data_IF_178401698161
#
_entry.id   IF_178401698161
#
_cell.length_a   1.000
_cell.length_b   1.000
_cell.length_c   1.000
_cell.angle_alpha   90.00
_cell.angle_beta   90.00
_cell.angle_gamma   90.00
#
_symmetry.space_group_name_H-M   'P 1'
#
loop_
_entity.id
_entity.type
_entity.pdbx_description
1 polymer ?
#
# COMPACT_ATOMS: atom_id res chain seq x y z
N UNK A 1 -9.71 -14.26 29.39
CA UNK A 1 -10.54 -12.76 29.64
C UNK A 1 -9.69 -12.27 27.98
N UNK A 2 -10.22 -12.82 26.94
CA UNK A 2 -9.12 -13.56 25.56
C UNK A 2 -10.39 -13.37 24.14
N UNK A 3 -11.43 -12.33 24.07
CA UNK A 3 -12.14 -12.10 22.99
C UNK A 3 -11.41 -10.41 22.72
N UNK A 4 -11.12 -10.36 23.14
CA UNK A 4 -10.23 -8.37 22.52
C UNK A 4 -8.69 -8.38 21.80
N UNK A 5 -8.66 -9.68 21.60
CA UNK A 5 -7.13 -9.43 21.14
C UNK A 5 -6.43 -9.39 19.85
N UNK A 6 -7.57 -9.41 18.89
CA UNK A 6 -6.93 -9.19 17.64
C UNK A 6 -8.12 -7.99 16.98
N UNK A 7 -8.93 -7.89 17.72
CA UNK A 7 -9.89 -6.65 17.62
C UNK A 7 -9.19 -5.43 17.48
N UNK A 8 -8.92 -5.34 18.76
CA UNK A 8 -8.15 -3.86 18.31
C UNK A 8 -7.03 -3.47 18.14
N UNK A 9 -5.92 -4.37 17.67
CA UNK A 9 -5.00 -4.22 16.34
C UNK A 9 -5.30 -4.29 15.44
N UNK A 10 -6.37 -5.16 14.94
CA UNK A 10 -7.16 -4.45 13.55
C UNK A 10 -8.04 -3.36 13.35
N UNK A 11 -8.68 -2.88 14.35
CA UNK A 11 -9.04 -1.72 13.99
C UNK A 11 -8.72 -0.35 14.19
N UNK A 12 -6.88 -0.43 14.69
CA UNK A 12 -6.31 0.61 14.51
C UNK A 12 -5.33 0.96 13.62
N UNK A 13 -5.20 -1.00 12.64
CA UNK A 13 -4.89 -0.79 11.46
C UNK A 13 -5.71 -0.06 10.28
N UNK A 14 -6.82 -0.75 10.78
CA UNK A 14 -7.61 -0.03 9.72
C UNK A 14 -7.65 1.59 9.68
N UNK A 15 -7.96 2.02 10.64
CA UNK A 15 -7.67 3.26 10.96
C UNK A 15 -6.81 4.27 10.48
N UNK A 16 -5.37 3.54 10.74
CA UNK A 16 -4.37 4.31 9.76
C UNK A 16 -4.31 3.78 8.30
N UNK A 17 -4.78 3.12 7.76
CA UNK A 17 -5.12 2.63 6.63
C UNK A 17 -6.05 3.54 5.95
N UNK A 18 -7.22 3.61 6.83
CA UNK A 18 -8.27 4.91 6.22
C UNK A 18 -7.90 6.24 5.82
N UNK A 19 -7.02 6.95 7.82
CA UNK A 19 -6.40 7.80 7.49
C UNK A 19 -5.23 8.48 6.77
N UNK A 20 -4.33 7.27 6.18
CA UNK A 20 -3.10 7.17 5.55
C UNK A 20 -3.79 7.80 3.89
N UNK A 21 -4.81 7.02 3.53
CA UNK A 21 -5.56 7.21 2.44
C UNK A 21 -6.55 8.74 2.11
N UNK A 22 -7.18 8.76 2.77
CA UNK A 22 -8.00 10.21 2.88
C UNK A 22 -6.92 11.30 1.83
N UNK A 23 -7.18 11.31 1.28
CA UNK A 23 -6.48 12.66 0.43
C UNK A 23 -6.64 13.03 -0.54
N UNK A 24 -7.33 14.04 -0.20
CA UNK A 24 -8.33 14.87 -1.54
C UNK A 24 -7.34 15.77 -2.35
N UNK A 25 -6.02 15.09 -1.82
CA UNK A 25 -5.39 16.35 -3.10
C UNK A 25 -4.93 15.36 -4.44
N UNK A 26 -5.30 13.94 -4.59
CA UNK A 26 -5.03 12.92 -5.14
C UNK A 26 -5.69 13.24 -6.34
N UNK A 27 -6.56 13.47 -6.34
CA UNK A 27 -7.76 13.17 -7.72
C UNK A 27 -7.24 14.71 -8.94
N UNK A 28 -6.47 15.60 -7.91
CA UNK A 28 -6.38 16.98 -8.69
C UNK A 28 -4.75 17.15 -8.73
N UNK A 29 -3.91 16.21 -8.13
CA UNK A 29 -2.52 16.61 -8.15
C UNK A 29 -2.01 16.61 -9.49
N UNK A 30 -1.93 16.14 -10.50
CA UNK A 30 -1.59 16.71 -11.95
C UNK A 30 -1.87 17.90 -12.19
N UNK A 31 -3.40 18.92 -11.70
CA UNK A 31 -3.46 19.98 -12.27
C UNK A 31 -2.60 20.58 -10.97
N UNK A 32 -2.40 20.45 -9.72
CA UNK A 32 -1.81 21.42 -8.86
C UNK A 32 -0.27 21.41 -9.42
N UNK A 33 0.59 20.68 -9.91
CA UNK A 33 1.64 20.22 -10.18
C UNK A 33 1.80 21.18 -11.49
N UNK A 34 1.24 21.41 -12.81
CA UNK A 34 0.78 21.87 -13.83
C UNK A 34 0.54 23.07 -13.44
N UNK A 35 -0.30 24.00 -12.65
CA UNK A 35 -0.58 25.28 -12.00
C UNK A 35 0.51 26.04 -11.69
N UNK A 36 -0.26 27.01 -12.20
CA UNK A 36 0.90 28.59 -11.88
C UNK A 36 1.83 28.60 -10.59
N UNK A 37 1.27 28.03 -9.52
CA UNK A 37 2.63 28.01 -8.21
C UNK A 37 3.70 27.15 -8.15
N UNK A 38 3.54 25.93 -9.20
CA UNK A 38 4.50 25.08 -9.29
C UNK A 38 4.79 24.88 -11.08
N UNK A 39 4.63 25.43 -11.64
CA UNK A 39 5.23 25.58 -13.16
C UNK A 39 6.15 24.67 -13.73
N UNK A 40 5.94 23.30 -13.45
CA UNK A 40 6.98 21.96 -13.88
C UNK A 40 6.13 21.76 -14.82
N UNK A 41 7.53 21.50 -15.97
CA UNK A 41 6.80 20.84 -17.20
C UNK A 41 6.58 19.14 -16.93
N UNK A 42 5.45 18.12 -17.62
CA UNK A 42 5.80 16.87 -17.28
C UNK A 42 6.77 16.09 -17.37
N UNK A 43 7.98 17.06 -18.60
CA UNK A 43 8.89 16.18 -18.77
C UNK A 43 10.16 16.10 -17.80
N UNK A 44 10.13 17.05 -17.20
CA UNK A 44 11.57 17.30 -16.26
C UNK A 44 11.21 16.68 -14.60
N UNK A 45 10.61 15.67 -14.56
CA UNK A 45 9.69 15.28 -13.13
C UNK A 45 10.45 13.64 -14.01
N UNK A 46 11.69 13.66 -14.10
CA UNK A 46 12.15 12.33 -14.13
C UNK A 46 11.37 11.01 -12.86
N UNK A 47 11.45 10.07 -13.40
CA UNK A 47 10.69 8.81 -12.57
C UNK A 47 11.65 8.66 -10.97
N UNK A 48 11.70 9.03 -10.28
CA UNK A 48 12.44 9.60 -9.19
C UNK A 48 11.71 8.31 -8.40
N UNK A 49 10.53 8.93 -7.95
CA UNK A 49 9.65 8.26 -7.00
C UNK A 49 9.95 6.16 -7.70
N UNK A 50 10.03 5.90 -9.02
CA UNK A 50 10.16 4.46 -8.89
C UNK A 50 11.60 4.12 -9.04
N UNK A 51 12.23 5.13 -9.15
CA UNK A 51 13.77 4.44 -8.70
C UNK A 51 14.07 4.15 -7.31
N UNK A 52 13.74 5.43 -6.54
CA UNK A 52 14.01 5.30 -4.90
C UNK A 52 13.20 4.04 -4.44
N UNK A 53 11.62 3.72 -4.73
CA UNK A 53 11.11 3.06 -4.47
C UNK A 53 11.53 1.37 -4.68
N UNK A 54 12.43 1.36 -5.74
CA UNK A 54 13.31 -0.01 -6.29
C UNK A 54 14.39 0.06 -5.78
N UNK A 55 14.95 1.01 -5.14
CA UNK A 55 16.14 1.01 -4.36
C UNK A 55 16.04 0.46 -2.84
N UNK A 56 14.84 1.17 -2.67
CA UNK A 56 14.37 0.79 -1.23
C UNK A 56 13.59 -0.35 -0.61
N UNK A 57 12.90 -1.27 -1.92
CA UNK A 57 12.61 -2.31 -1.65
C UNK A 57 12.87 -3.25 -0.88
N UNK A 58 13.82 -3.60 -1.11
CA UNK A 58 15.27 -4.83 -0.26
C UNK A 58 16.00 -4.18 0.70
N UNK A 59 15.83 -3.60 1.16
CA UNK A 59 16.24 -2.72 2.44
C UNK A 59 15.17 -2.63 3.29
N UNK A 60 14.05 -1.93 2.68
CA UNK A 60 13.03 -2.19 3.46
C UNK A 60 12.56 -3.63 4.25
N UNK A 61 12.37 -4.36 2.78
CA UNK A 61 11.72 -6.10 3.29
C UNK A 61 12.58 -6.20 4.17
N UNK A 62 13.63 -6.32 4.28
CA UNK A 62 14.63 -6.64 5.17
C UNK A 62 14.75 -6.00 6.48
N UNK A 63 14.44 -4.93 6.42
CA UNK A 63 14.40 -3.92 7.82
C UNK A 63 13.04 -3.88 8.62
N UNK A 64 12.07 -4.17 8.06
CA UNK A 64 10.43 -5.09 8.05
C UNK A 64 10.71 -5.94 8.74
N UNK A 65 11.28 -6.89 9.15
CA UNK A 65 11.08 -8.49 9.80
C UNK A 65 12.04 -7.98 10.94
N UNK A 66 13.49 -7.53 10.46
CA UNK A 66 14.34 -7.30 11.37
C UNK A 66 13.81 -6.25 12.91
N UNK A 67 12.67 -5.34 12.56
CA UNK A 67 12.26 -4.32 13.43
C UNK A 67 10.89 -4.41 13.77
N UNK A 68 10.42 -5.46 13.67
CA UNK A 68 9.05 -6.00 14.06
C UNK A 68 7.78 -4.92 13.02
N UNK A 69 8.05 -4.57 11.96
CA UNK A 69 6.95 -3.80 11.35
C UNK A 69 6.54 -2.58 11.79
N UNK A 70 6.34 -2.39 13.21
CA UNK A 70 5.65 -1.42 13.22
C UNK A 70 6.65 0.22 13.33
N UNK A 71 8.17 0.16 13.57
CA UNK A 71 8.94 1.76 13.16
C UNK A 71 9.05 1.20 11.57
N UNK A 72 8.91 0.31 10.88
CA UNK A 72 8.82 0.86 9.36
C UNK A 72 7.30 1.38 9.23
N UNK A 73 6.15 0.76 10.09
CA UNK A 73 4.57 2.23 9.62
C UNK A 73 5.29 3.38 9.67
N UNK A 74 5.47 3.20 11.20
CA UNK A 74 6.07 4.93 11.61
C UNK A 74 7.26 5.27 10.75
N UNK A 75 8.11 4.93 10.14
CA UNK A 75 8.63 5.12 9.04
C UNK A 75 7.33 5.69 7.53
N UNK A 76 7.00 5.33 7.38
CA UNK A 76 5.69 5.26 6.41
C UNK A 76 5.35 6.54 6.68
N UNK A 77 4.55 6.47 7.85
CA UNK A 77 3.59 8.07 8.21
C UNK A 77 4.80 9.16 7.91
N UNK A 78 5.75 9.11 8.47
CA UNK A 78 6.77 10.10 8.29
C UNK A 78 7.21 10.41 7.17
N UNK A 79 7.58 9.89 6.59
CA UNK A 79 7.99 9.94 5.20
C UNK A 79 7.04 10.80 4.49
N UNK A 80 5.19 10.17 4.70
CA UNK A 80 4.71 10.97 3.87
C UNK A 80 4.14 12.48 4.20
N UNK A 81 4.53 12.48 5.74
CA UNK A 81 4.01 13.96 6.33
C UNK A 81 5.48 14.41 5.48
N UNK A 82 6.69 14.21 5.49
CA UNK A 82 7.22 14.77 4.48
C UNK A 82 6.83 15.02 3.63
N UNK A 83 6.48 14.48 2.17
CA UNK A 83 6.02 14.43 1.48
C UNK A 83 4.86 15.47 0.91
N UNK A 84 4.07 15.37 1.65
CA UNK A 84 3.42 16.19 1.78
C UNK A 84 3.23 17.61 2.48
N UNK A 85 4.17 17.60 2.95
CA UNK A 85 4.37 19.08 3.95
C UNK A 85 5.66 19.71 2.55
N UNK A 86 6.30 19.03 1.96
CA UNK A 86 7.08 19.69 0.35
C UNK A 86 6.38 19.79 0.05
N UNK A 87 5.00 19.12 -0.25
CA UNK A 87 3.75 19.47 -1.80
C UNK A 87 3.75 20.90 -1.34
N UNK A 88 3.54 21.43 -0.10
CA UNK A 88 2.85 22.31 -0.05
C UNK A 88 3.66 23.67 0.38
N UNK A 89 4.88 23.78 0.33
CA UNK A 89 6.21 24.74 0.83
C UNK A 89 6.99 24.97 -0.04
N UNK A 90 7.84 23.65 -0.38
CA UNK A 90 8.98 23.76 -1.59
C UNK A 90 8.11 23.93 -2.97
N UNK A 91 9.44 24.34 -3.63
CA UNK A 91 9.65 25.10 -5.00
C UNK A 91 11.10 24.56 -5.51
N UNK A 92 10.82 24.43 -7.19
CA UNK A 92 11.53 24.21 -8.14
C UNK A 92 12.05 22.56 -8.05
N UNK A 93 12.52 22.28 -9.08
CA UNK A 93 12.64 20.62 -9.36
C UNK A 93 13.41 20.05 -8.56
N UNK A 94 14.51 20.58 -7.61
CA UNK A 94 14.95 19.49 -6.87
C UNK A 94 14.44 19.33 -6.08
N UNK A 95 13.30 20.12 -5.38
CA UNK A 95 12.86 19.96 -4.07
C UNK A 95 12.01 19.13 -4.30
N UNK A 96 11.10 18.76 -5.50
CA UNK A 96 9.75 18.55 -6.27
C UNK A 96 11.04 16.53 -6.17
N UNK A 97 12.09 16.80 -6.63
CA UNK A 97 13.13 15.44 -6.60
C UNK A 97 13.14 14.25 -5.24
N UNK A 98 13.57 15.53 -4.50
CA UNK A 98 13.34 15.01 -2.93
C UNK A 98 12.31 15.01 -2.17
N UNK A 99 10.69 15.04 -2.83
CA UNK A 99 9.93 15.01 -2.19
C UNK A 99 9.63 13.19 -3.03
N UNK A 100 9.52 13.41 -4.05
CA UNK A 100 9.71 12.04 -4.99
C UNK A 100 9.95 10.93 -4.03
N UNK A 101 11.53 10.55 -3.55
CA UNK A 101 12.35 10.11 -3.02
C UNK A 101 11.78 9.65 -1.45
N UNK A 102 11.15 10.69 -0.70
CA UNK A 102 10.71 10.62 0.16
C UNK A 102 8.71 9.89 0.04
N UNK A 103 7.96 10.16 -1.10
CA UNK A 103 7.15 9.09 -1.22
C UNK A 103 7.41 7.97 -1.75
N UNK A 104 8.65 7.99 -2.72
CA UNK A 104 9.36 6.18 -2.89
C UNK A 104 9.55 5.46 -1.59
N UNK A 105 9.96 6.08 -0.28
CA UNK A 105 10.12 5.45 0.78
C UNK A 105 8.66 5.04 1.70
N UNK A 106 7.77 6.01 1.22
CA UNK A 106 6.13 5.53 2.27
C UNK A 106 6.18 4.62 0.86
N UNK A 107 6.15 4.20 -0.23
CA UNK A 107 5.58 3.40 -0.85
C UNK A 107 6.40 1.99 -0.83
N UNK A 108 7.41 1.98 -0.52
CA UNK A 108 8.38 0.67 -0.51
C UNK A 108 8.16 0.27 0.99
N UNK A 109 7.66 1.26 2.54
CA UNK A 109 7.15 0.93 3.18
C UNK A 109 5.28 0.42 3.71
N UNK A 110 4.79 0.28 2.76
CA UNK A 110 3.39 0.03 2.56
C UNK A 110 3.50 -1.97 2.55
N UNK A 111 4.89 -2.67 2.57
CA UNK A 111 4.61 -3.81 2.53
C UNK A 111 4.47 -4.28 4.02
N UNK A 112 4.79 -3.06 4.97
CA UNK A 112 4.92 -3.68 6.21
C UNK A 112 3.59 -3.60 6.69
N UNK A 113 2.96 -2.26 6.46
CA UNK A 113 1.51 -2.26 6.94
C UNK A 113 0.81 -3.58 6.54
N UNK A 114 0.83 -4.05 5.08
CA UNK A 114 -0.01 -4.92 4.76
C UNK A 114 0.56 -6.79 5.60
N UNK A 115 2.39 -6.76 5.13
CA UNK A 115 2.42 -7.90 6.28
C UNK A 115 2.11 -7.70 8.00
N UNK A 116 1.68 -6.42 8.63
CA UNK A 116 1.79 -6.55 9.76
C UNK A 116 0.38 -7.05 10.36
N UNK A 117 -0.37 -7.29 9.55
CA UNK A 117 -1.82 -8.48 10.11
C UNK A 117 -1.07 -9.79 10.18
N UNK A 118 -0.56 -10.25 9.39
CA UNK A 118 0.03 -11.79 9.97
C UNK A 118 0.71 -12.16 10.85
N UNK A 119 1.56 -11.02 11.37
CA UNK A 119 2.10 -10.82 12.39
C UNK A 119 1.68 -10.70 14.07
N UNK A 120 0.33 -10.68 14.03
CA UNK A 120 -0.74 -10.68 15.42
C UNK A 120 -1.62 -10.87 15.24
N UNK A 121 -2.25 -11.68 14.00
CA UNK A 121 -3.77 -12.20 13.46
C UNK A 121 -3.26 -14.01 13.85
N UNK A 122 -4.32 -14.54 13.90
CA UNK A 122 -4.23 -15.71 13.66
C UNK A 122 -4.47 -16.07 12.30
N UNK A 123 -3.59 -17.30 11.65
CA UNK A 123 -4.23 -17.67 10.04
C UNK A 123 -5.35 -18.12 9.85
N UNK A 124 -6.61 -18.35 10.91
CA UNK A 124 -7.80 -19.08 10.56
C UNK A 124 -8.55 -17.75 9.71
N UNK A 125 -8.13 -16.13 10.25
CA UNK A 125 -8.38 -14.67 9.95
C UNK A 125 -7.97 -13.90 9.43
N UNK A 126 -6.96 -14.28 7.98
CA UNK A 126 -6.13 -13.54 7.54
C UNK A 126 -6.97 -13.29 6.51
N UNK A 127 -7.72 -13.97 5.92
CA UNK A 127 -8.87 -13.71 4.65
C UNK A 127 -9.73 -12.43 4.88
N UNK A 128 -10.19 -12.14 6.35
CA UNK A 128 -11.27 -11.43 7.00
C UNK A 128 -10.19 -10.53 7.23
N UNK A 129 -9.31 -10.35 8.30
CA UNK A 129 -8.63 -8.95 8.42
C UNK A 129 -7.92 -8.45 7.20
N UNK A 130 -7.42 -9.05 6.53
CA UNK A 130 -6.56 -8.45 5.47
C UNK A 130 -7.86 -7.88 4.11
N UNK A 131 -9.00 -8.23 4.15
CA UNK A 131 -10.26 -7.69 3.56
C UNK A 131 -10.79 -6.04 4.28
N UNK A 132 -10.99 -6.38 5.80
CA UNK A 132 -11.18 -5.55 6.48
C UNK A 132 -9.94 -3.79 6.48
N UNK A 133 -8.66 -4.53 6.57
CA UNK A 133 -7.83 -3.38 6.49
C UNK A 133 -7.73 -2.68 4.62
N UNK A 134 -7.96 -3.56 3.74
CA UNK A 134 -8.07 -3.15 2.56
C UNK A 134 -9.08 -2.70 1.48
N UNK A 135 -10.22 -3.10 3.08
CA UNK A 135 -11.62 -1.88 2.57
C UNK A 135 -12.04 -0.45 3.28
N UNK A 136 -10.69 -1.00 4.28
CA UNK A 136 -11.01 0.88 5.12
C UNK A 136 -10.17 1.75 3.83
N UNK A 137 -8.65 1.40 3.63
CA UNK A 137 -8.22 2.04 2.50
C UNK A 137 -8.87 2.48 1.68
N UNK A 138 -9.76 1.40 0.97
CA UNK A 138 -10.69 2.21 -0.57
C UNK A 138 -11.30 2.86 0.47
N UNK A 139 -12.00 2.76 1.36
CA UNK A 139 -13.06 3.61 1.88
C UNK A 139 -12.18 4.85 2.05
N UNK A 140 -10.83 5.18 2.86
CA UNK A 140 -10.21 6.21 2.73
C UNK A 140 -9.77 7.06 1.44
N UNK A 141 -9.66 6.19 0.10
CA UNK A 141 -9.38 6.91 -0.81
C UNK A 141 -10.61 7.50 -1.52
N UNK A 142 -11.99 6.70 -1.47
CA UNK A 142 -13.30 7.09 -1.70
C UNK A 142 -13.77 8.42 -0.85
N UNK A 143 -13.33 8.79 0.55
CA UNK A 143 -14.01 9.62 1.50
C UNK A 143 -12.70 11.13 0.80
N UNK A 144 -11.35 10.40 0.81
CA UNK A 144 -10.47 11.64 -0.23
C UNK A 144 -11.05 12.17 -1.15
N UNK A 145 -11.45 11.28 -2.20
CA UNK A 145 -11.85 11.61 -3.43
C UNK A 145 -13.26 12.53 -3.55
N UNK A 146 -14.05 11.72 -3.18
CA UNK A 146 -15.71 13.03 -2.92
C UNK A 146 -15.12 14.16 -1.89
N UNK A 147 -14.73 14.01 -1.18
CA UNK A 147 -14.14 15.40 -0.45
C UNK A 147 -13.55 16.56 -1.49
N UNK A 148 -12.61 15.94 -1.80
CA UNK A 148 -11.81 16.88 -2.95
C UNK A 148 -12.94 17.25 -3.77
N UNK A 149 -13.50 16.65 -4.67
CA UNK A 149 -14.24 16.81 -5.51
C UNK A 149 -15.70 18.01 -5.47
N UNK A 150 -15.85 17.68 -3.92
CA UNK A 150 -17.35 18.32 -3.06
C UNK A 150 -16.24 19.83 -2.90
N UNK A 151 -15.16 20.06 -2.52
CA UNK A 151 -14.20 20.98 -1.98
C UNK A 151 -14.34 22.08 -3.18
N UNK A 152 -13.41 21.36 -4.25
CA UNK A 152 -13.35 22.40 -5.53
C UNK A 152 -14.52 22.60 -5.73
N UNK A 153 -15.32 21.64 -6.75
CA UNK A 153 -16.54 22.38 -7.32
C UNK A 153 -18.01 22.63 -6.68
N UNK A 154 -18.19 22.74 -5.24
CA UNK A 154 -18.59 23.16 -5.11
C UNK A 154 -18.56 24.15 -4.06
N UNK A 155 -17.69 24.41 -2.94
CA UNK A 155 -16.88 25.13 -2.13
C UNK A 155 -16.13 26.18 -2.88
N UNK A 156 -15.46 25.93 -3.90
CA UNK A 156 -14.20 26.63 -4.69
C UNK A 156 -13.13 26.66 -4.10
N UNK A 157 -12.90 25.39 -3.16
CA UNK A 157 -11.63 25.90 -2.08
C UNK A 157 -10.55 25.23 -3.72
N UNK A 158 -9.17 26.39 -2.40
CA UNK A 158 -8.20 25.85 -3.39
C UNK A 158 -7.34 25.18 -3.07
N UNK A 159 -6.90 24.32 -4.50
CA UNK A 159 -5.83 22.92 -4.35
C UNK A 159 -4.56 23.09 -2.91
N UNK A 160 -4.09 24.22 -2.60
CA UNK A 160 -3.49 24.46 -1.94
C UNK A 160 -4.23 23.85 -0.10
N UNK A 161 -5.60 24.06 -0.04
CA UNK A 161 -6.36 23.81 0.71
C UNK A 161 -6.46 21.81 1.07
N UNK A 162 -6.37 21.51 -0.21
CA UNK A 162 -6.72 20.25 -0.09
C UNK A 162 -5.72 19.41 0.21
N UNK A 163 -4.42 19.98 -0.08
CA UNK A 163 -3.29 19.61 0.82
C UNK A 163 -3.25 19.58 1.83
N UNK A 164 -3.62 20.54 2.50
CA UNK A 164 -3.38 20.40 3.77
C UNK A 164 -4.33 19.25 4.47
N UNK A 165 -5.62 19.39 4.05
CA UNK A 165 -6.01 18.23 4.43
C UNK A 165 -5.97 16.60 4.96
N UNK A 166 -5.32 16.38 3.31
CA UNK A 166 -4.27 15.42 3.15
C UNK A 166 -3.15 15.25 4.09
N UNK A 167 -2.92 16.59 4.71
CA UNK A 167 -1.48 16.51 5.55
C UNK A 167 -1.90 16.10 6.88
N UNK A 168 -3.08 16.89 6.68
CA UNK A 168 -3.72 16.61 8.31
C UNK A 168 -3.98 15.37 8.67
N UNK A 169 -4.33 14.65 7.79
CA UNK A 169 -5.14 13.22 7.73
C UNK A 169 -3.91 12.12 7.85
N UNK A 170 -3.00 12.30 6.93
CA UNK A 170 -1.83 11.63 7.22
C UNK A 170 -1.10 11.93 8.56
N UNK A 171 -1.26 12.87 9.44
CA UNK A 171 -0.56 13.42 10.93
C UNK A 171 -1.79 12.93 11.89
N UNK A 172 -2.95 12.62 11.59
CA UNK A 172 -4.00 11.83 12.39
C UNK A 172 -3.44 9.82 12.21
N UNK A 173 -3.07 9.63 11.15
CA UNK A 173 -2.97 8.30 10.95
C UNK A 173 -1.12 8.05 11.27
N UNK A 174 -0.01 8.91 11.71
CA UNK A 174 0.92 8.54 11.92
C UNK A 174 0.92 8.34 13.79
N UNK A 175 0.09 9.08 14.12
CA UNK A 175 -0.64 9.39 15.47
C UNK A 175 -0.87 8.01 15.93
N UNK A 176 -2.09 7.40 15.09
CA UNK A 176 -2.44 6.13 15.27
C UNK A 176 -1.72 4.75 15.37
N UNK A 177 -0.30 5.47 14.54
CA UNK A 177 0.46 4.46 14.41
C UNK A 177 1.21 3.93 15.70
N UNK A 178 1.48 4.94 16.66
CA UNK A 178 1.63 5.11 17.69
C UNK A 178 1.55 3.71 18.81
N UNK A 179 0.02 3.60 18.27
CA UNK A 179 -1.03 3.22 19.41
C UNK A 179 -0.89 1.49 18.71
N UNK A 180 -0.23 1.10 18.04
CA UNK A 180 -0.79 -0.18 17.17
C UNK A 180 0.97 -1.33 18.05
N UNK A 181 0.27 -2.41 18.59
CA UNK A 181 1.13 -3.18 19.71
C UNK A 181 2.61 -3.46 18.90
N UNK A 182 3.47 -3.70 19.37
CA UNK A 182 4.73 -4.13 18.76
C UNK A 182 4.51 -5.52 18.64
N UNK A 183 4.50 -6.59 17.74
CA UNK A 183 4.36 -7.93 17.25
C UNK A 183 5.20 -8.59 18.22
N UNK A 184 4.87 -9.76 18.49
CA UNK A 184 5.43 -10.69 19.14
C UNK A 184 6.70 -11.60 18.71
N UNK A 185 6.46 -11.79 17.40
CA UNK A 185 7.06 -12.70 16.48
C UNK A 185 7.50 -11.89 15.17
N UNK A 186 8.76 -12.50 14.66
CA UNK A 186 9.20 -12.30 13.58
C UNK A 186 9.44 -13.14 12.60
N UNK A 187 9.63 -13.37 11.16
CA UNK A 187 9.38 -14.64 10.66
C UNK A 187 11.30 -15.41 10.36
N UNK A 188 11.78 -14.48 10.34
CA UNK A 188 13.24 -14.60 9.91
C UNK A 188 13.97 -14.58 11.63
N UNK A 189 13.77 -13.70 11.81
CA UNK A 189 14.80 -13.13 12.82
C UNK A 189 14.44 -13.44 14.71
N UNK A 190 13.48 -13.88 14.91
CA UNK A 190 12.99 -14.42 16.06
C UNK A 190 12.66 -15.04 16.24
N UNK A 191 12.96 -16.31 15.08
CA UNK A 191 12.24 -18.18 15.78
C UNK A 191 13.29 -18.47 16.47
N UNK A 192 14.60 -18.39 16.35
CA UNK A 192 15.66 -18.51 17.73
C UNK A 192 15.64 -18.52 18.99
N UNK A 193 14.82 -17.86 20.29
CA UNK A 193 14.21 -17.70 21.16
C UNK A 193 13.37 -18.68 21.38
N UNK A 194 12.69 -19.19 20.35
CA UNK A 194 10.96 -19.78 21.07
C UNK A 194 11.78 -21.30 20.73
N UNK A 195 12.58 -21.50 20.19
CA UNK A 195 13.00 -22.70 19.95
C UNK A 195 14.14 -23.24 21.05
N UNK A 196 15.16 -22.70 21.68
CA UNK A 196 15.58 -22.26 22.96
C UNK A 196 14.79 -22.77 23.84
N UNK A 197 13.74 -21.87 24.22
CA UNK A 197 13.03 -22.09 25.29
C UNK A 197 12.30 -23.63 25.05
N UNK A 198 11.66 -24.26 23.81
CA UNK A 198 11.28 -25.18 23.84
C UNK A 198 12.43 -26.42 23.88
N UNK A 199 13.79 -26.60 23.84
CA UNK A 199 14.28 -27.52 24.16
C UNK A 199 15.14 -27.53 25.53
N UNK A 200 15.39 -26.24 25.79
CA UNK A 200 15.50 -25.55 27.68
C UNK A 200 14.18 -26.61 28.53
N UNK A 201 13.32 -26.75 28.16
CA UNK A 201 12.15 -27.63 28.74
C UNK A 201 12.30 -28.99 29.18
N UNK A 202 12.88 -29.93 28.27
CA UNK A 202 13.53 -30.79 28.38
C UNK A 202 14.48 -31.60 29.40
N UNK A 203 15.49 -30.51 29.41
CA UNK A 203 16.94 -30.52 30.61
C UNK A 203 16.93 -29.38 31.53
N UNK A 204 16.07 -30.11 32.89
CA UNK A 204 16.68 -29.90 34.09
C UNK A 204 16.91 -28.81 34.56
N UNK A 205 16.25 -28.35 35.77
CA UNK A 205 16.80 -27.45 37.20
C UNK A 205 18.34 -27.48 37.11
N UNK A 206 18.31 -26.09 37.92
CA UNK A 206 19.92 -25.63 38.06
C UNK A 206 20.26 -24.57 37.31
N UNK A 207 19.69 -23.75 36.75
CA UNK A 207 20.30 -22.51 36.33
C UNK A 207 20.90 -21.35 37.38
N UNK A 208 22.15 -21.22 37.37
CA UNK A 208 22.81 -20.22 37.92
C UNK A 208 22.22 -19.13 37.57
N UNK A 209 22.06 -17.97 38.20
CA UNK A 209 21.50 -16.38 37.17
C UNK A 209 22.75 -15.45 36.75
N UNK A 210 24.15 -15.63 36.92
CA UNK A 210 24.82 -15.60 35.80
C UNK A 210 24.20 -16.14 34.04
N UNK A 211 23.96 -17.56 33.89
CA UNK A 211 23.95 -17.70 32.59
C UNK A 211 22.62 -17.11 32.40
N UNK A 212 21.75 -16.78 32.90
CA UNK A 212 20.36 -16.09 32.44
C UNK A 212 20.83 -14.94 32.47
N UNK A 213 21.51 -14.26 33.04
CA UNK A 213 22.18 -12.48 32.58
C UNK A 213 23.40 -12.95 31.02
N UNK A 214 23.84 -14.00 30.82
CA UNK A 214 24.75 -14.03 29.96
C UNK A 214 23.56 -14.39 28.27
N UNK A 215 22.64 -15.48 28.59
CA UNK A 215 21.49 -15.00 27.45
C UNK A 215 20.53 -14.34 27.26
N UNK A 216 20.76 -12.77 28.08
CA UNK A 216 19.99 -11.62 27.85
C UNK A 216 20.92 -11.02 27.45
N UNK A 217 22.45 -11.33 26.82
CA UNK A 217 23.14 -10.42 26.01
C UNK A 217 22.92 -10.97 24.50
N UNK A 218 22.56 -9.74 24.05
CA UNK A 218 21.83 -9.36 22.26
C UNK A 218 22.95 -10.26 21.58
N UNK A 219 21.94 -11.70 20.78
CA UNK A 219 22.08 -12.52 20.11
C UNK A 219 22.69 -12.22 18.90
N UNK A 220 23.61 -11.52 18.75
CA UNK A 220 24.02 -10.68 17.03
C UNK A 220 23.17 -11.34 16.25
N UNK A 221 22.27 -11.23 16.01
CA UNK A 221 21.82 -11.45 14.49
C UNK A 221 22.77 -12.70 13.71
N UNK A 222 22.93 -13.26 12.80
CA UNK A 222 23.81 -13.73 12.25
C UNK A 222 23.31 -13.47 10.52
N UNK A 223 23.46 -12.26 9.87
CA UNK A 223 22.68 -11.35 8.80
C UNK A 223 23.39 -12.72 7.82
N UNK A 224 24.39 -13.04 7.88
CA UNK A 224 24.79 -14.50 6.43
C UNK A 224 23.24 -15.55 7.12
N UNK A 225 23.53 -16.15 8.14
CA UNK A 225 22.65 -17.30 8.16
C UNK A 225 20.99 -16.95 7.40
N UNK A 226 20.84 -15.97 7.98
CA UNK A 226 19.28 -15.37 7.06
C UNK A 226 19.16 -15.71 6.03
N UNK A 227 20.16 -14.40 5.63
CA UNK A 227 19.96 -14.60 4.17
C UNK A 227 19.92 -15.83 3.15
N UNK A 228 20.91 -16.85 3.88
CA UNK A 228 20.62 -18.03 3.60
C UNK A 228 19.58 -18.91 3.44
N UNK A 229 19.03 -18.68 4.73
CA UNK A 229 17.73 -19.33 5.11
C UNK A 229 16.39 -18.67 4.61
N UNK A 230 16.55 -17.05 4.56
CA UNK A 230 15.66 -16.67 2.75
C UNK A 230 15.72 -16.98 1.62
N UNK A 231 17.03 -17.36 1.26
CA UNK A 231 17.27 -17.86 0.00
C UNK A 231 16.95 -19.02 -0.43
N UNK A 232 16.97 -19.88 0.82
CA UNK A 232 16.59 -21.44 0.98
C UNK A 232 14.71 -21.82 0.86
N UNK A 233 14.15 -20.68 1.39
CA UNK A 233 12.95 -20.14 1.23
C UNK A 233 11.96 -19.89 0.18
N UNK A 234 13.24 -18.95 -0.40
CA UNK A 234 12.84 -18.13 -1.89
C UNK A 234 12.51 -19.21 -2.74
N UNK A 235 13.86 -20.38 -3.06
CA UNK A 235 13.91 -21.19 -3.89
C UNK A 235 12.16 -22.79 -3.67
N UNK A 236 12.25 -22.74 -2.40
CA UNK A 236 11.36 -23.58 -2.01
C UNK A 236 9.74 -22.99 -2.87
N UNK A 237 9.23 -21.60 -2.58
CA UNK A 237 8.37 -21.30 -2.69
C UNK A 237 8.23 -20.97 -4.04
N UNK A 238 9.37 -20.84 -4.49
CA UNK A 238 9.24 -20.64 -6.43
C UNK A 238 9.35 -22.08 -6.93
N UNK A 239 9.90 -22.97 -6.26
CA UNK A 239 9.47 -24.38 -6.69
C UNK A 239 8.27 -24.85 -7.35
N UNK A 240 6.95 -23.88 -6.75
CA UNK A 240 5.62 -24.48 -6.81
C UNK A 240 5.19 -23.39 -8.46
N UNK A 241 5.41 -24.09 -9.56
CA UNK A 241 4.34 -23.46 -10.34
C UNK A 241 3.24 -22.52 -10.47
N UNK A 242 2.39 -22.61 -9.43
CA UNK A 242 1.08 -21.65 -8.88
C UNK A 242 1.39 -20.62 -8.52
N UNK A 243 2.57 -21.01 -7.32
CA UNK A 243 3.19 -19.79 -7.06
C UNK A 243 3.86 -19.24 -7.63
N UNK A 244 4.56 -19.56 -8.54
CA UNK A 244 5.66 -18.74 -9.40
C UNK A 244 4.49 -17.53 -10.48
N UNK A 245 3.86 -18.38 -10.93
CA UNK A 245 2.82 -17.91 -11.74
C UNK A 245 1.67 -16.36 -11.49
N UNK A 246 1.04 -16.88 -9.88
CA UNK A 246 0.49 -16.13 -8.88
C UNK A 246 1.75 -14.45 -8.38
N UNK A 247 2.75 -14.85 -8.32
CA UNK A 247 3.87 -13.87 -8.00
C UNK A 247 4.24 -13.02 -9.63
N UNK A 248 4.82 -13.43 -10.64
CA UNK A 248 4.95 -12.85 -11.59
C UNK A 248 3.62 -12.11 -12.31
N UNK A 249 2.13 -12.87 -12.43
CA UNK A 249 0.96 -12.07 -12.50
C UNK A 249 1.27 -10.62 -11.79
N UNK A 250 1.13 -11.08 -10.54
CA UNK A 250 1.39 -10.09 -9.19
C UNK A 250 2.12 -8.81 -9.47
N UNK A 251 3.54 -9.00 -9.84
CA UNK A 251 4.41 -8.19 -10.49
C UNK A 251 3.94 -7.28 -11.63
N UNK A 252 3.96 -7.89 -12.99
CA UNK A 252 3.49 -7.50 -13.85
C UNK A 252 2.41 -6.60 -13.57
N UNK A 253 1.31 -6.75 -13.19
CA UNK A 253 0.09 -6.47 -12.78
C UNK A 253 -0.19 -4.85 -11.86
N UNK A 254 1.02 -5.15 -10.86
CA UNK A 254 0.85 -4.01 -9.77
C UNK A 254 2.08 -3.29 -10.78
N UNK A 255 2.53 -3.24 -11.59
CA UNK A 255 3.55 -2.40 -12.25
C UNK A 255 2.46 -1.45 -13.53
N UNK A 256 1.94 -2.32 -14.18
CA UNK A 256 0.74 -1.65 -14.85
C UNK A 256 -0.42 -0.94 -14.22
N UNK A 257 -0.57 -1.23 -13.19
CA UNK A 257 -2.05 -0.42 -12.18
C UNK A 257 -1.06 0.64 -12.10
N UNK A 258 -0.20 0.66 -11.53
CA UNK A 258 1.13 2.04 -11.39
C UNK A 258 1.04 3.15 -12.57
N UNK A 259 1.17 2.52 -13.95
CA UNK A 259 1.64 3.25 -14.90
C UNK A 259 0.05 3.53 -15.10
N UNK A 260 -1.08 2.96 -15.40
CA UNK A 260 -2.20 3.29 -15.48
C UNK A 260 -2.98 4.61 -14.54
N UNK A 261 -2.66 4.69 -13.16
CA UNK A 261 -2.86 5.60 -12.39
C UNK A 261 -2.21 6.85 -12.14
N UNK A 262 -0.82 6.85 -12.64
CA UNK A 262 -0.17 7.78 -12.38
C UNK A 262 -0.49 8.65 -13.80
N UNK A 263 -0.71 8.00 -15.13
CA UNK A 263 -0.60 8.46 -16.31
C UNK A 263 -2.53 8.70 -16.94
N UNK A 264 -3.21 8.54 -15.80
CA UNK A 264 -4.73 8.15 -16.31
C UNK A 264 -5.15 10.10 -16.25
N UNK A 265 -4.74 10.57 -14.84
CA UNK A 265 -4.91 12.13 -15.14
C UNK A 265 -4.64 12.94 -16.60
N UNK A 266 -3.37 12.51 -16.49
CA UNK A 266 -3.02 13.37 -18.33
C UNK A 266 -3.43 12.88 -18.94
N UNK A 267 -3.34 11.69 -19.13
CA UNK A 267 -4.68 11.17 -20.40
C UNK A 267 -5.93 11.97 -20.62
N UNK A 268 -6.90 12.26 -19.44
CA UNK A 268 -7.75 12.60 -19.05
C UNK A 268 -7.66 14.49 -19.67
N UNK A 269 -6.46 15.02 -19.01
CA UNK A 269 -6.07 16.18 -19.41
C UNK A 269 -5.80 16.30 -21.11
N UNK A 270 -5.14 15.41 -21.92
CA UNK A 270 -5.21 15.30 -23.33
C UNK A 270 -6.32 15.18 -23.84
N UNK A 271 -7.28 14.23 -23.04
CA UNK A 271 -8.63 14.35 -23.96
C UNK A 271 -9.76 15.07 -23.68
N UNK A 272 -9.67 15.83 -22.52
CA UNK A 272 -10.47 16.93 -22.35
C UNK A 272 -10.23 17.99 -21.02
N UNK A 273 -9.58 19.39 -21.74
CA UNK A 273 -9.04 20.00 -20.95
C UNK A 273 -9.68 20.78 -19.97
N UNK A 274 -8.96 20.89 -18.61
CA UNK A 274 -9.27 21.54 -17.70
C UNK A 274 -9.45 22.62 -16.90
N UNK A 275 -8.90 24.04 -18.40
CA UNK A 275 -9.06 25.14 -17.85
C UNK A 275 -10.47 25.56 -18.54
N UNK A 276 -11.02 24.80 -19.45
CA UNK A 276 -12.35 25.39 -20.23
C UNK A 276 -13.15 24.62 -19.68
N UNK A 277 -13.35 23.60 -18.75
CA UNK A 277 -14.67 22.63 -18.29
C UNK A 277 -14.32 21.82 -17.25
N UNK A 278 -15.21 21.80 -16.80
CA UNK A 278 -15.88 21.09 -15.05
C UNK A 278 -15.09 19.43 -15.37
N UNK A 279 -14.16 19.35 -14.12
CA UNK A 279 -13.40 17.58 -14.10
C UNK A 279 -14.18 17.16 -13.34
N UNK A 280 -14.25 15.47 -13.52
CA UNK A 280 -15.19 14.97 -12.18
C UNK A 280 -13.68 13.84 -12.27
N UNK A 281 -12.99 13.81 -12.10
CA UNK A 281 -11.85 12.94 -11.71
C UNK A 281 -11.90 12.49 -9.99
N UNK A 282 -12.13 13.16 -9.23
CA UNK A 282 -12.44 13.39 -7.86
C UNK A 282 -13.34 12.30 -7.78
N UNK A 283 -14.74 12.49 -8.99
CA UNK A 283 -16.42 11.75 -8.95
C UNK A 283 -15.70 9.89 -9.15
N UNK A 284 -14.64 10.10 -10.28
CA UNK A 284 -14.62 8.89 -10.99
C UNK A 284 -13.41 7.99 -10.36
N UNK A 285 -12.51 8.83 -9.39
CA UNK A 285 -11.99 8.05 -7.83
C UNK A 285 -12.89 7.81 -6.89
N UNK A 286 -13.22 8.21 -7.07
CA UNK A 286 -14.54 8.05 -5.70
C UNK A 286 -15.25 6.80 -6.20
N UNK A 287 -16.24 6.78 -7.16
CA UNK A 287 -16.69 5.83 -8.01
C UNK A 287 -15.98 4.57 -7.81
N UNK A 288 -14.49 4.19 -8.43
CA UNK A 288 -13.69 3.25 -8.51
C UNK A 288 -13.50 2.35 -7.35
N UNK A 289 -12.88 3.58 -6.45
CA UNK A 289 -12.77 3.10 -5.24
C UNK A 289 -13.69 2.30 -4.52
N UNK A 290 -14.61 3.20 -4.45
CA UNK A 290 -15.80 2.62 -3.66
C UNK A 290 -16.28 1.14 -4.16
N UNK A 291 -16.40 1.16 -5.71
CA UNK A 291 -16.96 0.28 -6.36
C UNK A 291 -15.72 -1.02 -5.77
N UNK A 292 -14.70 -0.75 -5.99
CA UNK A 292 -13.27 -1.83 -5.79
C UNK A 292 -13.67 -2.32 -4.05
N UNK A 293 -14.23 -1.51 -3.26
CA UNK A 293 -14.00 -1.77 -1.60
C UNK A 293 -15.29 -2.65 -1.75
N UNK A 294 -16.34 -2.53 -2.37
CA UNK A 294 -17.35 -3.72 -2.51
C UNK A 294 -17.21 -5.09 -3.33
N UNK A 295 -16.08 -4.72 -4.16
CA UNK A 295 -15.47 -6.01 -5.01
C UNK A 295 -14.42 -6.79 -3.89
N UNK A 296 -13.71 -6.02 -3.29
CA UNK A 296 -12.89 -6.91 -2.09
C UNK A 296 -13.46 -7.17 -0.64
N UNK A 297 -14.65 -6.48 -0.67
CA UNK A 297 -15.36 -7.01 0.78
C UNK A 297 -16.17 -8.10 0.33
N UNK A 298 -16.92 -8.54 -1.39
CA UNK A 298 -17.52 -9.30 -1.12
C UNK A 298 -16.59 -10.63 -1.48
N UNK A 299 -15.15 -10.39 -2.26
CA UNK A 299 -14.27 -11.50 -2.49
C UNK A 299 -14.11 -12.18 -1.05
N UNK A 300 -13.60 -11.39 -0.25
CA UNK A 300 -13.38 -11.87 1.48
C UNK A 300 -14.33 -12.70 1.73
N UNK A 301 -15.49 -12.80 1.30
CA UNK A 301 -16.96 -13.67 2.00
C UNK A 301 -17.20 -14.72 0.58
N UNK A 302 -16.18 -15.01 -0.17
CA UNK A 302 -17.05 -15.96 -1.16
C UNK A 302 -15.73 -16.86 -1.09
N UNK A 303 -16.15 -18.34 -0.50
CA UNK A 303 -15.39 -19.64 -0.87
C UNK A 303 -15.36 -20.49 -2.06
N UNK A 304 -14.21 -20.09 -2.39
CA UNK A 304 -14.31 -20.45 -4.11
C UNK A 304 -12.94 -21.13 -3.44
N UNK A 305 -12.40 -22.03 -4.78
CA UNK A 305 -11.38 -22.95 -4.36
C UNK A 305 -10.23 -21.92 -5.61
N UNK A 306 -9.68 -21.37 -5.02
CA UNK A 306 -8.91 -20.02 -6.18
C UNK A 306 -7.70 -20.91 -6.83
N UNK A 307 -7.54 -22.06 -6.28
CA UNK A 307 -6.29 -23.26 -6.37
C UNK A 307 -6.66 -24.12 -7.98
N UNK A 308 -8.37 -23.96 -8.30
CA UNK A 308 -8.84 -24.81 -9.68
C UNK A 308 -9.16 -23.45 -10.59
N UNK A 309 -9.73 -22.19 -9.95
CA UNK A 309 -10.34 -21.37 -10.82
C UNK A 309 -9.59 -20.26 -11.06
N UNK A 310 -8.64 -19.96 -10.25
CA UNK A 310 -7.82 -18.87 -10.12
C UNK A 310 -6.74 -18.58 -11.16
N UNK A 311 -6.50 -19.63 -11.83
CA UNK A 311 -5.80 -19.45 -13.44
C UNK A 311 -6.66 -18.67 -14.50
N UNK A 312 -7.80 -19.61 -14.77
CA UNK A 312 -9.09 -19.11 -15.79
C UNK A 312 -9.16 -17.53 -15.22
N UNK A 313 -9.68 -17.15 -13.93
CA UNK A 313 -10.03 -16.15 -13.05
C UNK A 313 -8.68 -14.99 -13.96
N UNK A 314 -7.68 -14.91 -13.48
CA UNK A 314 -6.39 -14.44 -13.85
C UNK A 314 -6.64 -14.16 -15.17
N UNK A 315 -6.24 -15.06 -16.07
CA UNK A 315 -6.71 -14.95 -17.57
C UNK A 315 -7.45 -14.01 -18.46
N UNK A 316 -8.87 -14.12 -17.87
CA UNK A 316 -10.31 -13.86 -18.31
C UNK A 316 -10.05 -12.01 -17.56
N UNK A 317 -9.60 -12.00 -16.60
CA UNK A 317 -9.81 -10.71 -15.87
C UNK A 317 -8.35 -9.76 -16.49
N UNK A 318 -7.08 -10.16 -17.13
CA UNK A 318 -5.79 -9.55 -17.35
C UNK A 318 -6.76 -9.44 -18.83
N UNK A 319 -7.46 -9.92 -19.49
CA UNK A 319 -7.94 -9.67 -21.18
C UNK A 319 -9.06 -8.59 -20.99
N UNK A 320 -9.50 -8.21 -20.14
CA UNK A 320 -10.85 -7.27 -19.91
C UNK A 320 -9.87 -6.21 -19.54
N UNK A 321 -8.72 -6.26 -18.55
CA UNK A 321 -7.97 -4.69 -18.04
C UNK A 321 -7.55 -4.47 -19.18
N UNK A 322 -6.54 -5.28 -20.71
CA UNK A 322 -6.25 -5.09 -21.18
C UNK A 322 -7.02 -4.12 -22.44
N UNK A 323 -8.20 -4.64 -22.58
CA UNK A 323 -9.26 -4.08 -23.50
C UNK A 323 -9.58 -2.41 -23.14
N UNK A 324 -10.11 -2.68 -21.23
CA UNK A 324 -10.71 -1.71 -20.63
C UNK A 324 -9.50 -0.49 -20.81
N UNK A 325 -7.96 -0.67 -20.87
CA UNK A 325 -6.76 0.36 -20.83
C UNK A 325 -6.69 0.96 -22.39
N UNK A 326 -7.11 -0.19 -23.37
CA UNK A 326 -7.07 -0.01 -25.40
C UNK A 326 -8.07 0.88 -25.71
N UNK A 327 -9.15 0.79 -24.75
CA UNK A 327 -10.33 1.65 -24.99
C UNK A 327 -10.02 3.21 -24.74
N UNK A 328 -9.67 3.24 -23.51
CA UNK A 328 -8.91 4.57 -22.37
C UNK A 328 -8.43 5.18 -23.52
N UNK A 329 -7.56 4.68 -23.99
CA UNK A 329 -6.70 5.22 -25.42
C UNK A 329 -6.86 5.68 -26.55
N UNK A 330 -7.97 4.57 -27.22
CA UNK A 330 -8.36 4.62 -28.79
C UNK A 330 -9.68 5.64 -28.86
N UNK A 331 -10.51 5.59 -27.67
CA UNK A 331 -11.73 6.13 -27.90
C UNK A 331 -12.06 8.07 -28.06
N UNK A 332 -10.84 8.65 -27.17
CA UNK A 332 -10.64 10.06 -26.88
C UNK A 332 -11.90 10.36 -26.83
N UNK A 333 -12.71 10.28 -26.00
CA UNK A 333 -14.25 10.60 -25.61
C UNK A 333 -13.98 10.13 -23.25
N UNK A 334 -13.92 11.45 -22.82
CA UNK A 334 -13.91 11.35 -21.59
C UNK A 334 -14.69 10.77 -20.99
N UNK A 335 -16.24 10.27 -21.27
CA UNK A 335 -16.80 9.29 -20.80
C UNK A 335 -16.80 8.08 -20.40
N UNK A 336 -16.19 7.52 -21.92
CA UNK A 336 -15.84 6.06 -22.03
C UNK A 336 -14.54 5.89 -21.19
N UNK A 337 -13.06 6.99 -21.51
CA UNK A 337 -12.26 7.05 -20.67
C UNK A 337 -12.58 6.34 -19.16
N UNK A 338 -13.19 7.43 -18.52
CA UNK A 338 -13.63 7.63 -16.99
C UNK A 338 -14.02 6.13 -17.00
N UNK A 339 -15.31 5.49 -17.65
CA UNK A 339 -16.13 4.39 -17.39
C UNK A 339 -15.25 3.09 -17.34
N UNK A 340 -14.09 3.57 -18.52
CA UNK A 340 -13.12 2.39 -18.82
C UNK A 340 -12.40 2.31 -17.61
N UNK A 341 -11.66 2.96 -17.13
CA UNK A 341 -11.14 3.68 -15.99
C UNK A 341 -11.20 2.34 -14.81
N UNK A 342 -12.79 3.03 -14.38
CA UNK A 342 -13.70 2.14 -13.36
C UNK A 342 -13.43 0.89 -13.49
N UNK A 343 -14.27 0.46 -14.45
CA UNK A 343 -13.96 -0.93 -15.16
C UNK A 343 -12.23 -1.27 -14.43
N UNK A 344 -11.70 -1.16 -15.15
CA UNK A 344 -9.98 -1.66 -15.19
C UNK A 344 -10.06 -1.61 -13.41
N UNK A 345 -10.03 -0.52 -13.12
CA UNK A 345 -9.79 -0.49 -11.15
C UNK A 345 -10.71 -1.35 -10.39
N UNK A 346 -11.74 -1.72 -10.94
CA UNK A 346 -12.48 -2.45 -9.78
C UNK A 346 -11.90 -4.28 -10.06
N UNK A 347 -11.82 -4.43 -11.35
CA UNK A 347 -11.40 -5.56 -12.00
C UNK A 347 -9.96 -6.46 -11.21
N UNK A 348 -8.89 -5.27 -11.11
CA UNK A 348 -7.66 -4.90 -10.82
C UNK A 348 -8.06 -5.11 -9.09
N UNK A 349 -8.54 -4.32 -8.41
CA UNK A 349 -8.61 -4.59 -7.21
C UNK A 349 -9.28 -6.02 -6.55
N UNK A 350 -9.93 -6.46 -7.42
CA UNK A 350 -10.26 -8.13 -7.39
C UNK A 350 -9.62 -8.94 -7.22
N UNK A 351 -8.59 -9.03 -8.63
CA UNK A 351 -7.50 -10.00 -8.81
C UNK A 351 -6.52 -9.83 -7.83
N UNK A 352 -6.01 -8.70 -7.19
CA UNK A 352 -5.29 -8.24 -6.35
C UNK A 352 -5.41 -8.82 -4.72
N UNK A 353 -6.64 -8.98 -4.38
CA UNK A 353 -7.22 -9.44 -3.82
C UNK A 353 -7.69 -10.83 -3.23
N UNK A 354 -7.52 -11.77 -4.62
CA UNK A 354 -7.38 -12.79 -4.36
C UNK A 354 -5.87 -13.62 -4.88
N UNK A 355 -5.25 -12.57 -5.19
CA UNK A 355 -3.45 -12.95 -5.00
C UNK A 355 -2.39 -12.24 -3.84
N UNK A 356 -3.57 -12.04 -3.42
CA UNK A 356 -2.69 -11.82 -1.85
C UNK A 356 -3.61 -12.48 -0.62
#
# INVERSE_FOLDING_TARGET
>A
RTACCWALPTGLLCAYGFFCSVRPSEPFLTRYLLGPHKNLSETQIYPVWTYSYLALLFPVFLATDYLRYKPVILLQGLSLIVTWFMLLYAQGLWAVQVLEVFYGMGTATDIAYYSYIYSVVDVNLYQQVTSYCRSATLVGYTVGSVSGQVLVSVAGWSLFSLNVISLTSISIAFGTAWFLPMPQKSFFFHHVSSQVFLKQDKFCTNISLPFLLQSMQEQKVDIVKVLKDLWQDFLQCYSSQTMLCWSVWWALSTCGYFQVINYAQGLWEMVLPSHSTEIYNGAVEAASTLLGAVAVFVVGHIKTSWAMWGEVALALFSFLIAAAVYIMDTVRNIWVCYASYVVFRIIYMLLITIAT
#
